data_IF_095017246741
#
_entry.id   IF_095017246741
#
_cell.length_a   1.000
_cell.length_b   1.000
_cell.length_c   1.000
_cell.angle_alpha   90.00
_cell.angle_beta   90.00
_cell.angle_gamma   90.00
#
_symmetry.space_group_name_H-M   'P 1'
#
loop_
_entity.id
_entity.type
_entity.pdbx_description
1 polymer ?
#
# COMPACT_ATOMS: atom_id res chain seq x y z
N UNK A 1 -7.36 -10.82 -0.26
CA UNK A 1 -7.21 -10.29 1.35
C UNK A 1 -7.99 -8.83 0.74
N UNK A 2 -8.86 -8.45 1.66
CA UNK A 2 -9.83 -7.06 1.12
C UNK A 2 -9.00 -6.38 1.33
N UNK A 3 -9.42 -5.05 1.13
CA UNK A 3 -8.43 -3.95 1.98
C UNK A 3 -8.85 -3.62 3.19
N UNK A 4 -9.56 -3.70 3.95
CA UNK A 4 -10.14 -3.71 5.58
C UNK A 4 -9.49 -4.57 6.15
N UNK A 5 -9.53 -5.63 5.46
CA UNK A 5 -8.41 -6.98 6.11
C UNK A 5 -6.69 -6.31 6.18
N UNK A 6 -6.76 -6.29 5.26
CA UNK A 6 -5.00 -5.38 5.15
C UNK A 6 -4.80 -4.46 6.06
N UNK A 7 -5.60 -4.02 6.16
CA UNK A 7 -5.86 -2.54 7.12
C UNK A 7 -5.38 -2.87 8.41
N UNK A 8 -6.53 -3.65 9.07
CA UNK A 8 -6.59 -4.78 10.52
C UNK A 8 -4.89 -5.11 10.40
N UNK A 9 -4.62 -6.06 9.71
CA UNK A 9 -3.15 -6.62 9.81
C UNK A 9 -2.31 -5.52 9.98
N UNK A 10 -1.83 -4.46 9.14
CA UNK A 10 -1.24 -3.54 9.52
C UNK A 10 -0.95 -2.83 10.86
N UNK A 11 -2.19 -2.44 11.12
CA UNK A 11 -2.21 -1.70 12.29
C UNK A 11 -2.02 -3.33 13.27
N UNK A 12 -2.12 -4.09 13.25
CA UNK A 12 -1.82 -5.42 14.00
C UNK A 12 -0.01 -5.35 14.34
N UNK A 13 0.74 -5.05 13.09
CA UNK A 13 1.85 -5.48 12.86
C UNK A 13 2.48 -4.11 13.48
N UNK A 14 2.16 -3.19 13.76
CA UNK A 14 2.66 -1.99 14.47
C UNK A 14 2.30 -0.72 13.54
N UNK A 15 1.81 -1.16 12.16
CA UNK A 15 1.95 0.03 11.10
C UNK A 15 1.03 1.17 11.41
N UNK A 16 0.71 2.48 11.57
CA UNK A 16 0.10 3.58 11.75
C UNK A 16 -0.14 4.09 10.48
N UNK A 17 0.22 4.26 10.02
CA UNK A 17 0.07 4.67 8.71
C UNK A 17 -0.56 4.08 7.14
N UNK A 18 -1.51 4.14 6.32
CA UNK A 18 -2.01 3.48 4.95
C UNK A 18 -2.06 4.71 3.76
N UNK A 19 -1.53 4.40 3.13
CA UNK A 19 -1.93 5.14 1.92
C UNK A 19 -2.10 4.31 0.53
N UNK A 20 -3.48 4.89 -0.37
CA UNK A 20 -3.61 3.92 -1.38
C UNK A 20 -2.93 4.72 -2.73
N UNK A 21 -2.71 3.85 -3.61
CA UNK A 21 -1.67 4.67 -5.07
C UNK A 21 -2.80 3.91 -6.15
N UNK A 22 -3.11 4.66 -7.06
CA UNK A 22 -3.72 4.41 -8.36
C UNK A 22 -2.68 4.20 -9.53
N UNK A 23 -1.46 4.10 -9.32
CA UNK A 23 -0.03 3.81 -10.27
C UNK A 23 0.96 3.54 -9.44
N UNK A 24 1.73 2.16 -10.43
CA UNK A 24 2.58 2.03 -9.54
C UNK A 24 3.81 2.50 -9.14
N UNK A 25 3.90 3.34 -10.42
CA UNK A 25 4.93 4.82 -10.92
C UNK A 25 4.74 5.73 -9.37
N UNK A 26 3.75 6.34 -8.79
CA UNK A 26 3.49 6.70 -7.34
C UNK A 26 4.07 6.00 -6.37
N UNK A 27 3.68 4.56 -6.36
CA UNK A 27 3.85 3.94 -5.25
C UNK A 27 5.52 3.98 -4.87
N UNK A 28 6.05 3.80 -6.16
CA UNK A 28 7.63 3.81 -6.01
C UNK A 28 8.02 4.84 -5.59
N UNK A 29 7.84 5.99 -6.08
CA UNK A 29 8.17 7.94 -5.92
C UNK A 29 7.97 7.50 -3.88
N UNK A 30 6.90 7.39 -3.74
CA UNK A 30 6.33 7.05 -2.88
C UNK A 30 7.24 6.70 -1.43
N UNK A 31 7.54 5.51 -1.88
CA UNK A 31 8.34 4.86 -1.22
C UNK A 31 10.07 5.25 -0.62
N UNK A 32 10.64 5.39 -2.14
CA UNK A 32 11.93 5.96 -2.67
C UNK A 32 11.99 7.32 -1.47
N UNK A 33 10.86 8.52 -1.75
CA UNK A 33 10.97 9.84 -1.38
C UNK A 33 10.82 9.57 0.38
N UNK A 34 10.49 8.45 0.82
CA UNK A 34 10.27 8.47 2.24
C UNK A 34 11.40 7.67 2.86
N UNK A 35 12.43 7.04 1.99
CA UNK A 35 12.74 5.81 2.48
C UNK A 35 12.64 4.58 3.16
N UNK A 36 11.37 3.78 2.27
CA UNK A 36 10.54 2.94 2.70
C UNK A 36 10.74 1.92 1.50
N UNK A 37 10.66 0.86 2.22
CA UNK A 37 11.19 -0.99 1.20
C UNK A 37 9.92 -1.51 0.56
N UNK A 38 8.39 -0.85 1.21
CA UNK A 38 7.36 -1.50 0.80
C UNK A 38 6.89 -2.56 1.12
N UNK A 39 7.27 -2.79 1.91
CA UNK A 39 6.98 -4.19 2.47
C UNK A 39 5.80 -4.77 2.61
N UNK A 40 5.41 -4.03 3.63
CA UNK A 40 3.31 -3.84 4.06
C UNK A 40 2.93 -3.34 2.90
N UNK A 41 2.84 -3.80 1.59
CA UNK A 41 1.96 -2.97 0.64
C UNK A 41 1.02 -4.43 -0.08
N UNK A 42 -0.15 -3.84 -0.58
CA UNK A 42 -1.16 -5.25 -1.55
C UNK A 42 -1.25 -4.30 -2.42
N UNK A 43 -1.56 -5.08 -3.94
CA UNK A 43 -1.50 -4.32 -5.31
C UNK A 43 -3.14 -5.76 -5.53
N UNK A 44 -3.34 -4.84 -5.85
CA UNK A 44 -4.77 -5.44 -6.79
C UNK A 44 -5.03 -5.55 -8.10
N UNK A 45 -5.53 -5.73 -9.21
CA UNK A 45 -5.82 -5.28 -10.59
C UNK A 45 -7.38 -5.22 -10.25
N UNK A 46 -7.92 -3.63 -10.93
CA UNK A 46 -9.38 -3.72 -11.08
C UNK A 46 -9.63 -3.06 -12.77
N UNK A 47 -10.55 -3.37 -12.78
CA UNK A 47 -11.65 -2.86 -14.24
C UNK A 47 -11.08 -1.53 -14.43
N UNK A 48 -10.86 -0.68 -13.64
CA UNK A 48 -10.01 0.97 -14.10
C UNK A 48 -8.92 0.89 -13.85
N UNK A 49 -7.59 -0.42 -13.49
CA UNK A 49 -6.29 -0.36 -13.78
C UNK A 49 -6.06 -1.30 -12.32
N UNK A 50 -4.67 -1.03 -12.06
CA UNK A 50 -3.96 -1.11 -11.05
C UNK A 50 -3.67 -0.35 -9.08
N UNK A 51 -4.35 -0.82 -8.90
CA UNK A 51 -3.67 -0.33 -7.38
C UNK A 51 -2.89 -1.04 -6.70
N UNK A 52 -2.46 -0.04 -5.71
CA UNK A 52 -1.75 -0.57 -4.36
C UNK A 52 -1.80 -0.28 -3.56
N UNK A 53 -2.29 -0.68 -2.49
CA UNK A 53 -1.70 0.25 -1.21
C UNK A 53 -0.70 -0.50 -0.02
N UNK A 54 -0.53 1.05 0.37
CA UNK A 54 0.69 0.94 1.51
C UNK A 54 0.93 1.10 2.99
N UNK A 55 1.21 0.18 3.69
CA UNK A 55 1.04 0.36 5.30
C UNK A 55 2.21 0.87 5.86
N UNK A 56 2.40 1.95 6.42
CA UNK A 56 3.69 2.36 6.72
C UNK A 56 3.66 3.12 8.22
#
# INVERSE_FOLDING_TARGET
MTKEEFKKEAKRNGYKNFKEFTNPFTFIDFCSDNKLNGENSMCEIKESGEGCFLAY
#
